data_IF_077214267805
#
_entry.id   IF_077214267805
#
_cell.length_a   1.000
_cell.length_b   1.000
_cell.length_c   1.000
_cell.angle_alpha   90.00
_cell.angle_beta   90.00
_cell.angle_gamma   90.00
#
_symmetry.space_group_name_H-M   'P 1'
#
loop_
_entity.id
_entity.type
_entity.pdbx_description
1 polymer ?
#
# COMPACT_ATOMS: atom_id res chain seq x y z
N UNK A 1 -27.52 12.43 -12.03
CA UNK A 1 -27.34 11.10 -11.45
C UNK A 1 -27.61 10.95 -10.24
N UNK A 2 -28.97 10.30 -10.28
CA UNK A 2 -30.17 9.57 -9.05
C UNK A 2 -29.22 9.43 -7.84
N UNK A 3 -29.03 10.48 -6.76
CA UNK A 3 -27.93 9.46 -5.38
C UNK A 3 -28.88 8.65 -4.96
N UNK A 4 -28.30 7.62 -4.93
CA UNK A 4 -28.79 6.24 -4.48
C UNK A 4 -29.13 6.49 -3.00
N UNK A 5 -29.88 6.27 -2.52
CA UNK A 5 -30.60 6.27 -0.84
C UNK A 5 -29.31 5.45 0.05
N UNK A 6 -29.12 5.85 1.06
CA UNK A 6 -28.64 5.59 2.03
C UNK A 6 -28.84 4.39 2.64
N UNK A 7 -29.60 4.26 2.81
CA UNK A 7 -30.93 2.86 3.31
C UNK A 7 -30.58 1.57 2.17
N UNK A 8 -30.76 2.06 0.93
CA UNK A 8 -30.11 1.12 -0.23
C UNK A 8 -28.98 0.77 -0.09
N UNK A 9 -27.85 1.58 -0.43
CA UNK A 9 -26.59 1.54 0.00
C UNK A 9 -26.46 0.15 1.43
N UNK A 10 -27.00 0.41 2.70
CA UNK A 10 -27.02 -0.37 3.77
C UNK A 10 -27.44 -1.60 3.36
N UNK A 11 -28.41 -1.55 2.68
CA UNK A 11 -29.27 -3.12 2.28
C UNK A 11 -28.49 -4.28 1.76
N UNK A 12 -28.12 -2.99 0.48
CA UNK A 12 -27.12 -3.82 -0.89
C UNK A 12 -25.83 -4.07 0.06
N UNK A 13 -24.77 -3.85 0.98
CA UNK A 13 -24.09 -4.21 1.59
C UNK A 13 -24.25 -5.06 2.95
N UNK A 14 -25.29 -5.32 3.17
CA UNK A 14 -25.97 -6.51 4.25
C UNK A 14 -26.16 -7.40 3.13
N UNK A 15 -26.39 -7.64 2.56
CA UNK A 15 -27.09 -8.66 1.33
C UNK A 15 -26.09 -9.03 0.99
N UNK A 16 -24.34 -8.27 0.60
CA UNK A 16 -23.89 -8.99 0.35
C UNK A 16 -22.93 -9.90 0.94
N UNK A 17 -22.83 -9.26 2.34
CA UNK A 17 -22.34 -9.81 3.16
C UNK A 17 -22.68 -10.96 3.87
N UNK A 18 -24.17 -11.08 3.73
CA UNK A 18 -24.96 -11.98 3.90
C UNK A 18 -24.74 -13.42 2.96
N UNK A 19 -24.55 -13.12 1.38
CA UNK A 19 -24.34 -13.89 1.04
C UNK A 19 -23.13 -14.37 0.57
N UNK A 20 -21.94 -13.71 0.68
CA UNK A 20 -20.30 -14.39 1.23
C UNK A 20 -20.52 -14.77 2.10
N UNK A 21 -20.69 -14.63 3.55
CA UNK A 21 -20.64 -15.23 4.33
C UNK A 21 -21.61 -16.85 4.15
N UNK A 22 -22.68 -16.62 3.72
CA UNK A 22 -23.39 -18.13 3.43
C UNK A 22 -22.50 -18.99 2.69
N UNK A 23 -22.07 -18.62 1.72
CA UNK A 23 -21.08 -18.83 0.77
C UNK A 23 -19.98 -19.70 1.15
N UNK A 24 -19.00 -18.82 2.11
CA UNK A 24 -17.76 -19.13 3.00
C UNK A 24 -18.70 -20.19 4.09
N UNK A 25 -19.49 -19.95 5.10
CA UNK A 25 -20.28 -20.78 5.71
C UNK A 25 -20.47 -22.51 4.79
N UNK A 26 -20.59 -22.43 3.56
CA UNK A 26 -21.51 -23.58 2.71
C UNK A 26 -20.21 -24.29 2.48
N UNK A 27 -19.08 -23.85 1.99
CA UNK A 27 -18.13 -24.57 1.40
C UNK A 27 -16.84 -24.19 2.25
N UNK A 28 -16.73 -22.60 2.50
CA UNK A 28 -15.52 -23.09 3.64
C UNK A 28 -15.23 -24.75 4.40
N UNK A 29 -16.07 -25.32 4.96
CA UNK A 29 -15.86 -26.42 5.96
C UNK A 29 -15.28 -27.72 4.73
N UNK A 30 -15.81 -27.49 3.44
CA UNK A 30 -15.04 -28.16 2.62
C UNK A 30 -13.78 -28.20 1.95
N UNK A 31 -13.41 -26.69 2.35
CA UNK A 31 -11.79 -26.60 1.87
C UNK A 31 -11.15 -28.00 3.22
N UNK A 32 -10.15 -28.79 1.98
CA UNK A 32 -9.46 -29.34 2.71
C UNK A 32 -8.88 -28.44 4.29
N UNK A 33 -8.72 -29.07 5.43
CA UNK A 33 -8.17 -28.55 6.87
C UNK A 33 -6.68 -27.78 6.52
N UNK A 34 -6.32 -26.42 6.21
CA UNK A 34 -5.43 -25.96 6.46
C UNK A 34 -4.36 -26.89 6.38
N UNK A 35 -3.61 -27.30 5.54
CA UNK A 35 -2.16 -27.92 5.38
C UNK A 35 -1.48 -27.67 6.61
N UNK A 36 -1.18 -28.25 7.93
CA UNK A 36 -0.68 -27.35 8.71
C UNK A 36 0.56 -26.72 8.59
N UNK A 37 0.97 -25.44 8.13
CA UNK A 37 1.61 -24.73 7.83
C UNK A 37 2.90 -25.42 8.65
N UNK A 38 3.64 -25.44 7.49
CA UNK A 38 5.33 -25.84 7.82
C UNK A 38 5.66 -24.77 8.71
N UNK A 39 6.63 -24.58 9.50
CA UNK A 39 7.39 -23.61 10.54
C UNK A 39 8.08 -22.57 9.28
N UNK A 40 8.93 -23.29 8.25
CA UNK A 40 9.01 -22.54 7.24
C UNK A 40 8.34 -21.65 6.37
N UNK A 41 7.03 -22.21 6.07
CA UNK A 41 6.23 -21.21 5.28
C UNK A 41 5.59 -20.36 5.99
N UNK A 42 5.36 -20.23 7.49
CA UNK A 42 5.09 -18.83 8.46
C UNK A 42 6.30 -18.35 8.76
N UNK A 43 7.01 -19.05 8.84
CA UNK A 43 8.37 -17.68 8.96
C UNK A 43 8.64 -17.12 7.29
N UNK A 44 8.54 -17.65 6.17
CA UNK A 44 8.24 -17.46 4.84
C UNK A 44 7.20 -16.02 4.57
N UNK A 45 6.36 -16.21 5.16
CA UNK A 45 4.86 -15.24 5.41
C UNK A 45 5.28 -13.99 6.36
N UNK A 46 6.06 -14.39 7.53
CA UNK A 46 6.05 -13.14 7.93
C UNK A 46 7.40 -12.05 7.91
N UNK A 47 8.64 -13.45 6.79
CA UNK A 47 8.99 -12.37 6.32
C UNK A 47 8.70 -11.40 5.20
N UNK A 48 7.91 -12.14 4.40
CA UNK A 48 7.05 -11.04 3.58
C UNK A 48 6.37 -9.62 4.11
N UNK A 49 6.41 -9.82 5.48
CA UNK A 49 5.17 -8.27 6.02
C UNK A 49 6.71 -7.29 6.20
N UNK A 50 7.71 -7.32 6.18
CA UNK A 50 8.57 -6.42 5.27
C UNK A 50 8.51 -5.68 4.34
N UNK A 51 8.94 -6.56 3.30
CA UNK A 51 8.57 -6.35 1.94
C UNK A 51 6.68 -5.60 1.50
N UNK A 52 5.53 -5.78 2.05
CA UNK A 52 4.56 -5.76 2.05
C UNK A 52 4.24 -4.71 2.62
N UNK A 53 5.19 -3.87 3.66
CA UNK A 53 4.98 -2.66 4.47
C UNK A 53 5.56 -1.45 3.07
N UNK A 54 6.72 -2.11 2.66
CA UNK A 54 7.80 -1.25 1.67
C UNK A 54 7.03 -1.05 0.66
N UNK A 55 6.19 -1.87 -0.09
CA UNK A 55 5.45 -1.78 -1.12
C UNK A 55 3.90 -0.96 -0.81
N UNK A 56 3.82 -1.02 0.26
CA UNK A 56 2.41 -0.13 0.94
C UNK A 56 3.11 1.32 1.00
N UNK A 57 4.20 1.66 1.36
CA UNK A 57 4.64 2.83 1.79
C UNK A 57 4.89 3.32 0.48
N UNK A 58 5.60 2.24 -0.55
CA UNK A 58 5.70 3.44 -1.67
C UNK A 58 4.54 3.55 -2.78
N UNK A 59 3.44 2.61 -2.69
CA UNK A 59 1.77 3.05 -3.17
C UNK A 59 1.49 3.82 -2.44
N UNK A 60 1.54 4.15 -1.30
CA UNK A 60 0.92 5.80 -0.47
C UNK A 60 1.72 6.81 -0.77
N UNK A 61 2.83 6.72 -1.21
CA UNK A 61 3.89 7.65 -1.63
C UNK A 61 3.64 8.61 -3.19
N UNK A 62 3.36 6.87 -3.78
CA UNK A 62 3.57 7.17 -5.26
C UNK A 62 1.86 7.69 -5.49
N UNK A 63 0.75 7.67 -4.37
CA UNK A 63 -0.31 8.00 -4.71
C UNK A 63 -0.35 9.90 -4.69
N UNK A 64 0.69 10.19 -3.94
CA UNK A 64 0.41 12.11 -3.25
C UNK A 64 1.58 12.53 -5.08
N UNK A 65 2.26 11.73 -5.04
CA UNK A 65 2.57 12.60 -6.47
C UNK A 65 2.32 11.91 -7.99
N UNK A 66 0.79 11.48 -7.79
CA UNK A 66 0.27 11.61 -8.92
C UNK A 66 -1.07 12.26 -8.78
N UNK A 67 -1.88 12.49 -7.44
CA UNK A 67 -2.72 13.13 -6.81
C UNK A 67 -1.54 15.04 -7.40
N UNK A 68 -0.46 14.76 -7.07
CA UNK A 68 0.18 15.81 -7.33
C UNK A 68 0.61 16.95 -8.27
N UNK A 69 0.60 16.02 -9.51
CA UNK A 69 0.95 15.78 -10.73
C UNK A 69 -0.36 16.45 -11.16
N UNK A 70 -1.59 15.71 -10.76
CA UNK A 70 -2.86 16.04 -11.60
C UNK A 70 -3.12 17.34 -10.76
N UNK A 71 -2.29 17.75 -10.29
CA UNK A 71 -2.22 19.57 -9.49
C UNK A 71 -1.93 20.11 -9.83
N UNK A 72 -0.41 20.02 -11.18
CA UNK A 72 0.54 20.47 -11.24
C UNK A 72 1.76 20.74 -10.54
N UNK A 73 1.89 19.97 -9.42
CA UNK A 73 2.91 19.95 -8.63
C UNK A 73 4.06 20.04 -9.35
N UNK A 74 5.38 20.36 -9.64
CA UNK A 74 6.33 19.88 -9.75
C UNK A 74 6.82 18.87 -8.59
N UNK A 75 6.89 17.93 -9.16
CA UNK A 75 7.62 16.48 -8.46
C UNK A 75 9.36 16.50 -7.63
N UNK A 76 9.48 16.63 -6.94
CA UNK A 76 11.01 17.04 -7.22
C UNK A 76 11.93 15.52 -5.94
N UNK A 77 11.13 15.18 -5.00
CA UNK A 77 11.73 13.69 -4.25
C UNK A 77 10.41 12.81 -4.23
N UNK A 78 11.10 11.17 -3.96
CA UNK A 78 9.65 10.19 -3.97
C UNK A 78 10.55 9.91 -2.55
N UNK A 79 10.24 9.10 -1.00
CA UNK A 79 10.87 8.69 -0.21
C UNK A 79 10.03 7.79 -0.02
N UNK A 80 10.51 6.11 0.24
CA UNK A 80 10.06 5.41 0.69
C UNK A 80 10.88 4.50 1.61
N UNK A 81 10.97 4.71 2.73
CA UNK A 81 11.61 4.41 4.23
C UNK A 81 12.79 4.67 3.72
N UNK A 82 14.34 3.71 3.60
CA UNK A 82 15.08 4.16 3.08
C UNK A 82 15.79 3.94 1.57
N UNK A 83 14.63 4.12 0.92
CA UNK A 83 15.27 4.28 -0.02
C UNK A 83 13.93 5.55 -0.39
N UNK A 84 15.16 6.44 -1.11
CA UNK A 84 14.85 7.74 -1.78
C UNK A 84 15.66 7.97 -2.87
N UNK A 85 14.20 8.33 -4.02
CA UNK A 85 14.36 8.56 -5.39
C UNK A 85 14.00 10.24 -5.44
N UNK A 86 15.16 10.56 -6.29
CA UNK A 86 15.11 12.29 -6.18
C UNK A 86 15.77 12.27 -7.83
N UNK A 87 14.45 13.29 -8.18
CA UNK A 87 14.53 13.91 -10.12
C UNK A 87 15.18 14.76 -9.76
N UNK A 88 16.72 14.69 -10.14
CA UNK A 88 17.87 15.99 -10.46
C UNK A 88 17.44 15.75 -12.03
N UNK A 89 17.85 17.26 -12.73
CA UNK A 89 17.85 17.51 -14.28
C UNK A 89 17.07 16.19 -15.23
N UNK A 90 16.11 15.52 -14.33
CA UNK A 90 15.51 15.07 -15.81
C UNK A 90 16.03 13.67 -15.66
N UNK A 91 16.67 12.80 -14.68
CA UNK A 91 16.75 11.99 -14.22
C UNK A 91 16.95 11.48 -12.89
N UNK A 92 15.77 10.32 -12.94
CA UNK A 92 15.67 9.55 -11.52
C UNK A 92 16.90 9.06 -11.02
N UNK A 93 16.87 9.50 -9.72
CA UNK A 93 18.49 9.18 -9.23
C UNK A 93 18.45 8.20 -7.89
N UNK A 94 18.32 6.67 -7.95
CA UNK A 94 18.41 6.42 -6.69
C UNK A 94 19.08 6.21 -5.35
N UNK A 95 18.99 6.89 -4.18
CA UNK A 95 19.94 7.24 -3.15
C UNK A 95 19.14 6.33 -1.95
N UNK A 96 20.31 6.31 -0.92
CA UNK A 96 19.75 5.17 0.12
C UNK A 96 20.15 6.49 1.38
N UNK A 97 18.90 6.49 1.91
CA UNK A 97 18.66 7.67 2.73
C UNK A 97 18.24 6.68 4.17
N UNK A 98 20.02 7.00 5.10
CA UNK A 98 20.17 6.77 6.23
C UNK A 98 19.73 7.11 7.08
N UNK A 99 18.93 8.37 7.37
CA UNK A 99 18.22 8.97 8.47
C UNK A 99 16.22 9.07 8.43
N UNK A 100 15.96 7.76 8.93
CA UNK A 100 14.69 7.51 9.09
C UNK A 100 13.69 8.54 9.83
N UNK A 101 13.79 9.88 9.91
CA UNK A 101 13.77 10.93 10.96
C UNK A 101 13.05 12.06 10.04
N UNK A 102 12.70 11.82 8.59
CA UNK A 102 12.08 12.61 7.68
C UNK A 102 12.40 13.74 7.16
N UNK A 103 12.88 13.57 5.71
CA UNK A 103 12.98 14.77 4.77
C UNK A 103 14.71 14.82 4.57
N UNK A 104 14.89 15.56 3.58
CA UNK A 104 16.20 16.10 3.37
C UNK A 104 15.81 17.23 3.84
N UNK A 105 16.74 17.93 5.08
CA UNK A 105 17.22 19.16 5.71
C UNK A 105 17.54 20.36 4.66
N UNK A 106 16.80 20.94 4.72
CA UNK A 106 17.15 22.31 3.58
C UNK A 106 18.57 22.79 4.35
N UNK A 107 20.15 22.57 3.88
CA UNK A 107 20.81 22.63 4.44
C UNK A 107 22.22 22.57 3.77
N UNK A 108 21.99 21.15 2.94
CA UNK A 108 23.43 20.67 2.59
C UNK A 108 23.75 21.16 1.13
N UNK A 109 24.51 22.35 0.92
CA UNK A 109 24.57 22.90 -0.21
C UNK A 109 26.06 23.00 0.23
N UNK A 110 26.90 21.41 0.04
CA UNK A 110 28.53 21.64 0.08
C UNK A 110 28.72 20.50 -0.86
N UNK A 111 29.21 21.02 -2.17
CA UNK A 111 29.73 20.56 -3.55
C UNK A 111 29.42 19.25 -3.48
#
# INVERSE_FOLDING_TARGET
>A
MKKLPKYLRFVLFAGLGAVIGHLIGKYGPQLPPHAAWSRGQVAGLLALLPVAWLLAVLLHELGHVLAGQAQRFQFRWLVVGPLLWKREAGRLRFAWNKNLGGGPKRGDSSI
#
